data_IF_220753570680
#
_entry.id   IF_220753570680
#
_cell.length_a   1.000
_cell.length_b   1.000
_cell.length_c   1.000
_cell.angle_alpha   90.00
_cell.angle_beta   90.00
_cell.angle_gamma   90.00
#
_symmetry.space_group_name_H-M   'P 1'
#
loop_
_entity.id
_entity.type
_entity.pdbx_description
1 polymer ?
#
# COMPACT_ATOMS: atom_id res chain seq x y z
N UNK A 1 17.53 16.82 16.35
CA UNK A 1 17.14 15.86 15.45
C UNK A 1 16.55 15.11 15.94
N UNK A 2 15.35 14.60 16.13
CA UNK A 2 13.95 13.61 16.54
C UNK A 2 15.10 12.10 15.83
N UNK A 3 15.15 11.40 16.43
CA UNK A 3 15.44 9.67 16.05
C UNK A 3 14.24 9.39 15.33
N UNK A 4 14.54 8.78 13.97
CA UNK A 4 13.29 8.02 13.78
C UNK A 4 13.11 6.60 14.09
N UNK A 5 11.92 6.39 15.20
CA UNK A 5 11.60 5.18 15.31
C UNK A 5 11.66 4.12 14.16
N UNK A 6 12.35 2.92 14.34
CA UNK A 6 12.64 2.00 13.74
C UNK A 6 11.96 0.68 14.13
N UNK A 7 11.79 -0.44 13.49
CA UNK A 7 11.41 -1.72 13.91
C UNK A 7 12.62 -2.28 14.35
N UNK A 8 12.19 -3.10 15.94
CA UNK A 8 13.34 -3.81 16.18
C UNK A 8 13.64 -4.96 15.66
N UNK A 9 13.08 -5.49 15.11
CA UNK A 9 12.72 -7.02 14.33
C UNK A 9 12.34 -6.88 13.12
N UNK A 10 13.27 -7.92 11.97
CA UNK A 10 12.61 -7.90 10.61
C UNK A 10 11.01 -8.35 10.85
N UNK A 11 10.91 -9.67 11.65
CA UNK A 11 9.53 -10.24 12.20
C UNK A 11 8.86 -9.55 12.46
N UNK A 12 9.36 -8.54 13.13
CA UNK A 12 7.98 -7.52 13.86
C UNK A 12 7.43 -6.62 12.19
N UNK A 13 8.60 -6.12 11.41
CA UNK A 13 8.36 -5.67 10.23
C UNK A 13 7.24 -6.53 9.64
N UNK A 14 7.58 -7.59 9.66
CA UNK A 14 6.32 -8.46 8.27
C UNK A 14 5.02 -8.61 9.05
N UNK A 15 5.24 -8.56 10.34
CA UNK A 15 3.74 -9.16 11.10
C UNK A 15 3.17 -7.72 11.19
N UNK A 16 3.79 -6.29 11.45
CA UNK A 16 3.51 -5.16 11.01
C UNK A 16 2.38 -4.57 9.42
N UNK A 17 3.19 -5.08 8.36
CA UNK A 17 2.98 -5.30 7.26
C UNK A 17 1.45 -6.15 6.97
N UNK A 18 1.75 -7.28 7.22
CA UNK A 18 0.78 -8.28 7.41
C UNK A 18 -0.32 -7.87 7.83
N UNK A 19 -0.61 -7.84 9.11
CA UNK A 19 -1.31 -6.63 9.93
C UNK A 19 -2.25 -5.74 9.39
N UNK A 20 -1.35 -4.76 8.87
CA UNK A 20 -1.74 -3.51 7.58
C UNK A 20 -2.82 -4.32 6.26
N UNK A 21 -2.38 -5.27 5.90
CA UNK A 21 -2.52 -5.79 4.63
C UNK A 21 -3.50 -6.41 4.92
N UNK A 22 -4.16 -7.20 6.27
CA UNK A 22 -5.25 -8.26 6.38
C UNK A 22 -6.17 -7.52 6.94
N UNK A 23 -7.48 -7.51 5.68
CA UNK A 23 -8.45 -6.44 7.20
C UNK A 23 -10.03 -7.37 6.84
N UNK A 24 -10.76 -6.42 6.97
CA UNK A 24 -12.45 -6.96 6.83
C UNK A 24 -12.50 -7.60 5.37
N UNK A 25 -12.09 -7.04 4.37
CA UNK A 25 -11.96 -6.98 2.80
C UNK A 25 -11.55 -8.82 2.70
N UNK A 26 -10.70 -9.18 3.26
CA UNK A 26 -10.16 -10.70 2.83
C UNK A 26 -11.02 -11.44 3.45
N UNK A 27 -11.80 -11.35 4.66
CA UNK A 27 -12.44 -12.17 5.46
C UNK A 27 -13.71 -12.33 5.00
N UNK A 28 -14.51 -11.16 4.61
CA UNK A 28 -15.66 -10.97 4.19
C UNK A 28 -16.19 -10.71 2.51
N UNK A 29 -15.39 -9.85 1.75
CA UNK A 29 -15.21 -9.20 0.66
C UNK A 29 -14.88 -10.60 -0.57
N UNK A 30 -13.46 -10.99 0.03
CA UNK A 30 -13.03 -11.95 -1.22
C UNK A 30 -13.82 -13.14 -1.04
N UNK A 31 -14.72 -13.92 -0.27
CA UNK A 31 -15.26 -14.78 -0.71
C UNK A 31 -16.68 -14.99 -1.40
N UNK A 32 -17.26 -13.72 -0.64
CA UNK A 32 -18.05 -13.41 -1.40
C UNK A 32 -18.35 -13.18 -2.79
N UNK A 33 -17.05 -12.04 -3.37
CA UNK A 33 -16.52 -12.06 -4.81
C UNK A 33 -16.45 -13.57 -5.40
N UNK A 34 -15.79 -13.87 -5.06
CA UNK A 34 -15.10 -15.39 -5.10
C UNK A 34 -16.25 -16.37 -5.65
N UNK A 35 -16.99 -16.61 -4.67
CA UNK A 35 -18.16 -17.44 -4.70
C UNK A 35 -19.05 -16.77 -6.10
N UNK A 36 -19.59 -15.73 -6.32
CA UNK A 36 -20.33 -14.97 -7.51
C UNK A 36 -19.38 -14.86 -8.14
N UNK A 37 -18.60 -15.25 -8.90
CA UNK A 37 -17.59 -14.75 -10.14
C UNK A 37 -16.98 -16.30 -10.49
N UNK A 38 -17.39 -17.49 -10.00
CA UNK A 38 -17.13 -18.96 -10.94
C UNK A 38 -16.18 -19.65 -9.88
N UNK A 39 -15.86 -18.99 -8.47
CA UNK A 39 -15.30 -20.08 -7.40
C UNK A 39 -13.45 -20.07 -8.24
N UNK A 40 -13.06 -21.10 -8.08
CA UNK A 40 -11.97 -21.77 -8.44
C UNK A 40 -10.98 -21.27 -9.48
N UNK A 41 -12.04 -20.59 -10.71
CA UNK A 41 -11.50 -20.11 -11.59
C UNK A 41 -11.18 -18.59 -11.54
N UNK A 42 -11.59 -17.84 -10.19
CA UNK A 42 -11.43 -16.64 -10.58
C UNK A 42 -10.41 -16.16 -9.42
N UNK A 43 -10.32 -17.65 -8.39
CA UNK A 43 -9.19 -18.05 -7.27
C UNK A 43 -7.79 -17.77 -8.44
N UNK A 44 -7.46 -18.39 -9.55
CA UNK A 44 -6.54 -18.80 -10.23
C UNK A 44 -6.08 -16.97 -11.33
N UNK A 45 -7.06 -16.76 -11.65
CA UNK A 45 -6.62 -15.82 -12.32
C UNK A 45 -6.29 -14.55 -11.27
N UNK A 46 -7.29 -14.55 -10.20
CA UNK A 46 -6.82 -13.35 -8.89
C UNK A 46 -5.19 -13.77 -8.61
N UNK A 47 -4.72 -14.84 -8.45
CA UNK A 47 -3.50 -15.52 -7.99
C UNK A 47 -2.54 -14.85 -8.92
N UNK A 48 -2.98 -14.68 -10.65
CA UNK A 48 -2.05 -14.64 -11.62
C UNK A 48 -1.85 -13.50 -11.57
N UNK A 49 -3.11 -12.62 -11.27
CA UNK A 49 -2.87 -10.92 -11.16
C UNK A 49 -1.79 -10.34 -9.90
N UNK A 50 -2.19 -10.93 -9.54
CA UNK A 50 -1.73 -10.75 -7.74
C UNK A 50 -0.03 -11.06 -7.82
N UNK A 51 0.35 -11.81 -8.14
CA UNK A 51 1.91 -12.64 -8.61
C UNK A 51 2.43 -11.34 -9.56
N UNK A 52 1.54 -10.91 -10.95
CA UNK A 52 2.05 -9.91 -11.97
C UNK A 52 1.87 -8.62 -11.86
N UNK A 53 1.07 -7.97 -10.38
CA UNK A 53 0.94 -6.70 -10.76
C UNK A 53 0.74 -6.01 -9.38
N UNK A 54 0.02 -6.98 -7.95
CA UNK A 54 0.33 -6.44 -7.16
C UNK A 54 1.66 -7.02 -6.27
N UNK A 55 2.22 -7.84 -6.52
CA UNK A 55 3.67 -8.38 -6.19
C UNK A 55 4.70 -7.10 -6.49
N UNK A 56 5.02 -6.83 -7.86
CA UNK A 56 5.96 -5.38 -8.44
C UNK A 56 5.02 -4.40 -7.54
N UNK A 57 4.17 -4.20 -7.63
CA UNK A 57 3.96 -2.71 -7.22
C UNK A 57 4.03 -2.87 -5.77
N UNK A 58 3.88 -3.75 -4.80
CA UNK A 58 4.77 -4.42 -3.57
C UNK A 58 6.21 -3.58 -3.32
N UNK A 59 7.01 -4.27 -4.12
CA UNK A 59 8.53 -4.25 -4.36
C UNK A 59 8.80 -2.76 -4.44
N UNK A 60 7.62 -2.03 -5.19
CA UNK A 60 8.33 -0.88 -5.97
C UNK A 60 8.00 0.51 -4.34
N UNK A 61 6.69 0.62 -3.87
CA UNK A 61 6.52 1.13 -2.64
C UNK A 61 7.50 0.52 -1.72
N UNK A 62 7.77 -0.29 -1.37
CA UNK A 62 8.49 -1.01 -0.43
C UNK A 62 10.15 -0.43 -0.45
N UNK A 63 10.40 -0.25 -1.64
CA UNK A 63 11.86 0.22 -2.30
C UNK A 63 11.84 1.90 -2.41
N UNK A 64 10.77 2.68 -2.82
CA UNK A 64 10.57 3.58 -2.50
C UNK A 64 10.98 4.04 -1.22
N UNK A 65 10.18 3.54 -0.19
CA UNK A 65 10.05 3.93 1.26
C UNK A 65 11.32 3.86 1.91
N UNK A 66 12.03 2.57 1.58
CA UNK A 66 13.45 2.12 2.03
C UNK A 66 14.46 3.54 1.76
N UNK A 67 14.35 3.60 0.16
CA UNK A 67 15.38 4.72 -0.26
C UNK A 67 14.56 6.44 0.28
N UNK A 68 14.05 7.05 0.45
CA UNK A 68 13.48 8.24 0.51
C UNK A 68 13.64 8.38 2.05
N UNK A 69 13.02 7.12 3.65
CA UNK A 69 13.09 7.14 4.32
C UNK A 69 12.40 8.23 5.22
N UNK A 70 11.57 8.75 4.66
CA UNK A 70 10.53 9.82 4.86
C UNK A 70 9.20 9.44 4.29
N UNK A 71 7.99 10.84 5.18
CA UNK A 71 6.61 9.94 5.36
C UNK A 71 6.64 9.90 3.13
N UNK A 72 5.36 9.42 2.87
CA UNK A 72 4.74 9.17 1.62
C UNK A 72 5.02 10.84 0.62
N UNK A 73 4.31 11.84 0.78
CA UNK A 73 4.80 13.20 0.50
C UNK A 73 6.23 13.59 0.35
N UNK A 74 6.39 13.64 1.12
CA UNK A 74 8.04 13.73 0.95
C UNK A 74 9.02 12.87 0.13
N UNK A 75 8.33 11.14 -0.01
CA UNK A 75 9.39 10.22 -0.66
C UNK A 75 8.50 10.41 -2.03
N UNK A 76 7.82 10.77 -2.46
CA UNK A 76 7.01 11.28 -3.78
C UNK A 76 7.98 12.37 -4.78
N UNK A 77 8.17 13.53 -3.37
CA UNK A 77 8.60 14.88 -3.64
C UNK A 77 9.85 14.75 -3.70
N UNK A 78 10.91 13.98 -3.46
CA UNK A 78 12.21 13.47 -3.37
C UNK A 78 12.71 13.09 -4.73
N UNK A 79 11.50 11.84 -4.86
CA UNK A 79 11.77 11.43 -6.50
C UNK A 79 11.61 12.12 -7.55
N UNK A 80 11.05 13.33 -7.15
CA UNK A 80 10.50 13.88 -8.61
C UNK A 80 11.64 14.80 -8.76
N UNK A 81 12.43 14.72 -9.80
CA UNK A 81 13.19 15.61 -10.85
C UNK A 81 12.51 16.80 -11.62
N UNK A 82 11.66 16.98 -11.55
CA UNK A 82 10.65 18.27 -12.45
C UNK A 82 10.13 19.22 -11.79
N UNK A 83 9.83 20.82 -12.12
CA UNK A 83 8.87 21.15 -11.41
C UNK A 83 7.45 20.45 -11.54
N UNK A 84 6.45 20.31 -12.60
CA UNK A 84 5.55 19.44 -12.94
C UNK A 84 5.39 18.12 -12.29
N UNK A 85 6.20 17.01 -12.30
CA UNK A 85 6.34 15.78 -11.31
C UNK A 85 6.08 16.24 -10.16
N UNK A 86 6.87 17.38 -9.89
CA UNK A 86 6.79 17.91 -8.28
C UNK A 86 5.49 18.02 -7.60
N UNK A 87 4.76 18.88 -8.55
CA UNK A 87 3.33 19.18 -8.14
C UNK A 87 2.36 18.02 -8.41
N UNK A 88 2.24 16.59 -9.33
CA UNK A 88 2.09 15.81 -9.38
C UNK A 88 1.92 14.97 -7.91
N UNK A 89 3.23 14.87 -7.91
CA UNK A 89 3.76 14.10 -6.36
C UNK A 89 3.35 14.69 -5.12
N UNK A 90 2.88 15.77 -4.80
CA UNK A 90 2.50 16.57 -3.75
C UNK A 90 1.02 16.12 -3.90
N UNK A 91 -0.11 16.54 -4.74
CA UNK A 91 -1.06 15.94 -5.40
C UNK A 91 -1.71 14.95 -4.91
N UNK A 92 -0.86 13.68 -5.91
CA UNK A 92 -1.11 12.17 -5.25
C UNK A 92 -0.58 12.15 -3.92
N UNK A 93 0.36 12.90 -3.29
CA UNK A 93 0.70 12.39 -1.80
C UNK A 93 -0.29 13.03 -0.77
N UNK A 94 -0.88 14.21 -1.09
CA UNK A 94 -2.02 14.62 -0.08
C UNK A 94 -3.35 14.12 -0.47
N UNK A 95 -3.56 13.75 -1.88
CA UNK A 95 -4.87 13.08 -1.95
C UNK A 95 -4.59 11.55 -1.28
N UNK A 96 -3.95 10.75 -1.36
CA UNK A 96 -3.63 9.63 -0.61
C UNK A 96 -3.99 9.70 0.90
N UNK A 97 -2.53 10.78 1.45
CA UNK A 97 -3.46 11.41 2.64
C UNK A 97 -5.01 11.49 3.24
N UNK A 98 -5.65 12.50 2.62
CA UNK A 98 -7.03 12.56 2.60
C UNK A 98 -7.59 11.23 2.49
N UNK A 99 -7.27 10.50 1.14
CA UNK A 99 -8.29 8.99 1.10
C UNK A 99 -7.89 8.48 2.14
N UNK A 100 -6.48 8.27 2.70
CA UNK A 100 -6.71 7.03 3.83
C UNK A 100 -7.68 7.89 5.31
N UNK A 101 -7.71 9.20 5.37
CA UNK A 101 -8.45 9.47 6.34
C UNK A 101 -9.94 9.13 6.44
N UNK A 102 -10.46 9.22 4.74
CA UNK A 102 -11.75 9.59 5.12
C UNK A 102 -12.07 7.61 5.06
N UNK A 103 -10.99 6.67 4.25
CA UNK A 103 -11.48 5.29 5.08
C UNK A 103 -11.39 5.06 6.20
N UNK A 104 -10.43 5.64 7.11
CA UNK A 104 -10.35 5.35 8.35
C UNK A 104 -11.53 5.66 8.83
N UNK A 105 -12.14 7.04 9.09
CA UNK A 105 -13.58 7.75 9.24
C UNK A 105 -14.32 6.56 8.82
N UNK A 106 -14.30 6.02 8.20
CA UNK A 106 -15.63 4.97 7.66
C UNK A 106 -15.45 3.46 8.12
N UNK A 107 -14.21 2.96 8.65
CA UNK A 107 -13.76 1.59 9.00
C UNK A 107 -13.47 2.10 10.50
N UNK A 108 -13.32 3.05 11.33
CA UNK A 108 -13.88 3.10 12.57
C UNK A 108 -15.09 3.56 13.13
#
# INVERSE_FOLDING_TARGET
MASREQFATKTGFVFAAAGSAVGLGNIWGFPTITAANGGAAFVLVYLVLAFCLAYPALMAELVIGRHARSNAVTALRKLSRGKYSRWLANLTGFGGVVTVSLILGFYS
#
